data_IF_290844302955
#
_entry.id   IF_290844302955
#
_cell.length_a   1.000
_cell.length_b   1.000
_cell.length_c   1.000
_cell.angle_alpha   90.00
_cell.angle_beta   90.00
_cell.angle_gamma   90.00
#
_symmetry.space_group_name_H-M   'P 1'
#
loop_
_entity.id
_entity.type
_entity.pdbx_description
1 polymer ?
#
# COMPACT_ATOMS: atom_id res chain seq x y z
N UNK A 1 -0.24 19.73 11.79
CA UNK A 1 -0.35 19.29 10.57
C UNK A 1 -0.20 17.64 10.98
N UNK A 2 -1.10 16.60 11.09
CA UNK A 2 -1.38 14.92 11.36
C UNK A 2 -0.20 14.61 10.68
N UNK A 3 0.82 13.80 11.70
CA UNK A 3 2.09 13.63 11.00
C UNK A 3 1.54 11.77 10.41
N UNK A 4 1.91 11.99 9.22
CA UNK A 4 1.03 10.93 7.83
C UNK A 4 2.20 9.77 8.00
N UNK A 5 3.50 10.31 8.54
CA UNK A 5 4.29 9.19 8.97
C UNK A 5 4.06 8.01 9.03
N UNK A 6 3.68 6.91 8.57
CA UNK A 6 3.56 5.67 9.28
C UNK A 6 4.95 5.31 10.16
N UNK A 7 4.07 4.76 11.23
CA UNK A 7 4.73 3.75 11.88
C UNK A 7 5.28 2.47 11.50
N UNK A 8 6.35 1.52 11.85
CA UNK A 8 7.10 0.55 11.43
C UNK A 8 6.28 -0.47 11.47
N UNK A 9 4.85 -0.74 12.53
CA UNK A 9 4.18 -1.50 12.10
C UNK A 9 3.24 -1.49 10.86
N UNK A 10 2.67 0.33 11.20
CA UNK A 10 1.85 0.59 9.96
C UNK A 10 2.37 0.38 8.75
N UNK A 11 3.82 0.71 8.43
CA UNK A 11 4.39 0.58 7.17
C UNK A 11 4.29 -1.21 6.68
N UNK A 12 4.01 -1.83 7.74
CA UNK A 12 4.05 -3.66 7.32
C UNK A 12 2.02 -3.61 7.12
N UNK A 13 1.49 -3.36 7.71
CA UNK A 13 0.13 -3.12 7.62
C UNK A 13 -0.37 -2.91 5.86
N UNK A 14 0.70 -1.33 5.64
CA UNK A 14 0.31 -0.85 4.22
C UNK A 14 0.89 -1.97 3.55
N UNK A 15 1.92 -2.19 3.89
CA UNK A 15 2.64 -3.79 2.44
C UNK A 15 2.11 -4.88 1.94
N UNK A 16 1.15 -5.13 3.14
CA UNK A 16 0.22 -6.32 2.94
C UNK A 16 -0.74 -5.82 1.85
N UNK A 17 -1.90 -4.42 2.33
CA UNK A 17 -2.41 -4.16 2.02
C UNK A 17 -2.04 -3.82 -0.09
N UNK A 18 -1.14 -3.15 0.13
CA UNK A 18 -0.33 -2.97 -1.28
C UNK A 18 -0.70 -4.15 -2.15
N UNK A 19 -0.15 -5.37 -1.75
CA UNK A 19 -0.08 -6.49 -2.16
C UNK A 19 -1.04 -7.46 -2.39
N UNK A 20 -1.95 -7.50 -1.29
CA UNK A 20 -3.15 -8.15 -1.30
C UNK A 20 -3.73 -7.61 -1.39
N UNK A 21 -4.78 -6.44 -1.56
CA UNK A 21 -5.35 -5.62 -2.33
C UNK A 21 -6.52 -5.33 -0.72
N UNK A 22 -7.71 -5.12 -0.72
CA UNK A 22 -8.44 -5.16 0.28
C UNK A 22 -8.62 -6.20 1.02
N UNK A 23 -8.25 -6.17 2.31
CA UNK A 23 -8.13 -6.86 3.17
C UNK A 23 -8.63 -6.94 4.24
N UNK A 24 -9.18 -7.92 5.14
CA UNK A 24 -9.74 -8.42 6.67
C UNK A 24 -8.55 -7.86 7.42
N UNK A 25 -8.79 -7.86 8.65
CA UNK A 25 -7.73 -7.85 10.12
C UNK A 25 -7.10 -9.00 9.84
N UNK A 26 -8.20 -10.39 9.72
CA UNK A 26 -7.63 -11.82 9.90
C UNK A 26 -6.66 -11.75 8.59
N UNK A 27 -7.00 -11.23 7.76
CA UNK A 27 -5.68 -11.78 6.36
C UNK A 27 -5.09 -10.85 6.38
N UNK A 28 -4.79 -9.54 7.27
CA UNK A 28 -3.75 -8.86 7.10
C UNK A 28 -2.83 -9.64 8.12
N UNK A 29 -3.30 -10.14 9.40
CA UNK A 29 -2.42 -11.04 10.30
C UNK A 29 -1.64 -11.95 9.62
N UNK A 30 -2.26 -12.76 8.85
CA UNK A 30 -1.93 -14.40 8.07
C UNK A 30 -0.70 -13.74 7.48
N UNK A 31 -0.59 -12.44 6.55
CA UNK A 31 0.05 -11.88 5.97
C UNK A 31 1.37 -11.28 6.29
N UNK A 32 0.85 -10.59 7.86
CA UNK A 32 2.28 -10.09 8.26
C UNK A 32 4.16 -10.58 7.83
N UNK A 33 4.40 -9.34 7.17
CA UNK A 33 5.73 -9.94 6.30
C UNK A 33 6.98 -10.54 7.69
N UNK A 34 6.87 -9.82 8.94
CA UNK A 34 7.43 -10.43 9.86
C UNK A 34 7.03 -11.92 10.88
N UNK A 35 6.16 -12.41 10.33
CA UNK A 35 5.95 -13.45 11.00
C UNK A 35 5.93 -13.78 12.26
N UNK A 36 5.12 -12.64 13.21
CA UNK A 36 5.52 -12.77 14.70
C UNK A 36 3.82 -12.45 14.89
N UNK A 37 3.53 -13.42 15.57
CA UNK A 37 2.47 -13.92 16.09
C UNK A 37 1.74 -12.64 16.90
N UNK A 38 0.86 -12.22 16.58
CA UNK A 38 -0.25 -10.78 17.22
C UNK A 38 -1.75 -11.12 17.57
N UNK A 39 -1.83 -10.39 18.59
CA UNK A 39 -3.06 -10.51 19.36
C UNK A 39 -4.15 -9.94 17.74
N UNK A 40 -5.40 -10.23 17.58
CA UNK A 40 -6.11 -9.73 16.67
C UNK A 40 -7.26 -7.84 17.24
N UNK A 41 -6.57 -7.88 18.49
CA UNK A 41 -7.48 -6.48 18.65
C UNK A 41 -5.99 -5.51 18.83
N UNK A 42 -4.98 -6.21 18.74
CA UNK A 42 -3.44 -5.35 18.25
C UNK A 42 -3.61 -4.41 16.21
N UNK A 43 -4.28 -5.64 15.79
CA UNK A 43 -3.83 -5.25 14.07
C UNK A 43 -4.97 -4.77 14.09
N UNK A 44 -6.46 -4.75 14.77
CA UNK A 44 -7.47 -3.66 14.67
C UNK A 44 -7.31 -2.16 15.25
N UNK A 45 -6.68 -1.82 16.22
CA UNK A 45 -5.82 -1.14 16.76
C UNK A 45 -5.37 0.06 16.10
N UNK A 46 -4.01 -0.78 15.54
CA UNK A 46 -3.27 -0.21 14.23
C UNK A 46 -4.44 0.16 13.27
N UNK A 47 -5.06 -0.58 12.87
CA UNK A 47 -5.85 -0.28 11.77
C UNK A 47 -6.82 1.20 11.60
N UNK A 48 -7.24 0.98 13.24
CA UNK A 48 -7.90 2.03 13.16
C UNK A 48 -7.25 3.39 13.37
N UNK A 49 -5.89 3.31 13.97
CA UNK A 49 -5.07 4.43 13.75
C UNK A 49 -5.11 4.98 12.84
N UNK A 50 -4.69 3.79 11.80
CA UNK A 50 -3.88 4.29 10.26
C UNK A 50 -5.49 4.87 9.25
N UNK A 51 -6.43 4.70 9.92
CA UNK A 51 -7.71 5.47 8.95
C UNK A 51 -7.67 6.46 9.86
N UNK A 52 -7.68 6.97 11.12
CA UNK A 52 -7.88 8.37 11.11
C UNK A 52 -7.01 9.18 10.89
N UNK A 53 -5.31 8.76 10.41
CA UNK A 53 -4.48 8.73 9.85
C UNK A 53 -4.92 9.42 8.46
N UNK A 54 -5.96 8.69 7.87
CA UNK A 54 -5.96 9.05 6.52
C UNK A 54 -5.58 7.86 5.53
N UNK A 55 -5.08 7.04 6.20
CA UNK A 55 -3.97 5.99 5.41
C UNK A 55 -4.65 4.49 4.54
N UNK A 56 -5.90 4.59 5.61
CA UNK A 56 -6.57 3.51 5.11
C UNK A 56 -7.83 3.79 5.30
N UNK A 57 -9.10 3.67 4.51
CA UNK A 57 -10.18 3.46 4.95
C UNK A 57 -11.38 1.67 5.46
N UNK A 58 -11.87 1.63 5.70
CA UNK A 58 -12.85 0.19 5.88
C UNK A 58 -14.18 0.30 4.93
N UNK A 59 -15.27 -0.41 4.69
CA UNK A 59 -16.13 -0.73 4.33
C UNK A 59 -16.86 -1.90 4.92
N UNK A 60 -17.74 -1.99 5.81
CA UNK A 60 -17.95 -3.47 5.85
C UNK A 60 -18.73 -4.01 4.84
N UNK A 61 -18.41 -5.64 5.02
CA UNK A 61 -18.82 -6.52 3.98
C UNK A 61 -19.61 -7.69 4.93
N UNK A 62 -20.55 -7.15 5.42
CA UNK A 62 -21.52 -8.87 6.37
C UNK A 62 -20.99 -8.61 7.68
N UNK A 63 -20.27 -9.30 8.69
CA UNK A 63 -19.79 -9.02 9.83
C UNK A 63 -18.42 -8.31 10.13
N UNK A 64 -17.71 -8.37 8.76
CA UNK A 64 -16.64 -8.26 8.94
C UNK A 64 -16.34 -6.80 8.76
N UNK A 65 -14.96 -6.33 8.63
CA UNK A 65 -14.81 -4.91 7.89
C UNK A 65 -13.57 -5.14 6.83
N UNK A 66 -13.90 -5.03 5.67
CA UNK A 66 -12.44 -5.04 4.59
C UNK A 66 -11.49 -3.59 4.74
N UNK A 67 -10.65 -3.72 4.97
CA UNK A 67 -9.71 -2.24 4.70
C UNK A 67 -9.05 -2.61 3.91
N UNK A 68 -8.51 -1.00 2.84
CA UNK A 68 -8.07 -0.69 2.07
C UNK A 68 -7.02 0.48 1.91
N UNK A 69 -6.21 0.76 1.17
CA UNK A 69 -5.12 1.54 1.47
C UNK A 69 -5.72 2.91 0.59
N UNK A 70 -5.40 3.28 1.37
CA UNK A 70 -6.03 4.91 0.36
C UNK A 70 -4.93 5.90 0.36
N UNK A 71 -3.83 5.44 0.09
CA UNK A 71 -2.56 5.75 -0.15
C UNK A 71 -1.39 5.15 -1.44
N UNK A 72 -0.67 5.31 -2.02
CA UNK A 72 0.04 4.51 -2.93
C UNK A 72 1.61 4.53 -2.24
N UNK A 73 2.56 3.01 -2.33
CA UNK A 73 3.23 2.94 -2.09
C UNK A 73 4.43 4.08 -2.39
N UNK A 74 4.29 4.75 -3.28
CA UNK A 74 4.60 5.99 -3.81
C UNK A 74 4.91 7.02 -2.79
N UNK A 75 3.30 7.53 -2.43
CA UNK A 75 2.92 9.05 -1.54
C UNK A 75 3.66 8.67 -0.29
N UNK A 76 3.66 7.55 0.32
CA UNK A 76 4.08 7.10 1.60
C UNK A 76 6.02 7.03 1.26
N UNK A 77 6.47 6.33 0.52
CA UNK A 77 7.92 6.07 1.18
C UNK A 77 8.84 6.91 -0.02
N UNK A 78 8.01 7.61 -0.88
CA UNK A 78 8.97 9.11 -1.38
C UNK A 78 9.44 10.20 -0.22
N UNK A 79 8.68 10.39 0.34
CA UNK A 79 9.42 11.58 1.57
C UNK A 79 10.03 10.19 2.46
N UNK A 80 9.90 9.19 2.99
CA UNK A 80 10.27 8.64 3.92
C UNK A 80 12.25 8.43 3.16
N UNK A 81 12.02 8.07 2.06
CA UNK A 81 13.57 7.87 1.44
C UNK A 81 14.03 9.40 1.19
N UNK A 82 13.38 10.41 0.80
CA UNK A 82 14.48 11.61 0.55
C UNK A 82 14.24 12.23 1.88
N UNK A 83 13.44 11.84 3.28
CA UNK A 83 14.25 12.33 4.36
C UNK A 83 15.49 11.33 4.89
N UNK A 84 15.43 10.24 4.75
CA UNK A 84 16.31 9.64 4.96
C UNK A 84 17.75 10.10 4.23
N UNK A 85 17.63 10.00 2.72
CA UNK A 85 18.87 10.26 2.18
C UNK A 85 19.16 11.80 2.44
N UNK A 86 18.46 12.75 2.76
CA UNK A 86 18.97 13.99 3.25
C UNK A 86 19.52 13.61 4.85
N UNK A 87 18.69 13.13 5.82
CA UNK A 87 19.52 12.64 7.36
C UNK A 87 20.89 11.94 7.30
N UNK A 88 20.91 11.11 6.25
CA UNK A 88 21.87 10.09 6.91
C UNK A 88 22.95 10.04 5.91
N UNK A 89 23.16 10.53 4.46
CA UNK A 89 23.96 10.70 3.09
C UNK A 89 23.68 12.13 2.74
N UNK A 90 23.91 13.14 3.49
CA UNK A 90 24.11 14.52 3.25
C UNK A 90 23.06 15.01 1.94
N UNK A 91 22.02 14.24 1.34
CA UNK A 91 20.99 14.66 -0.13
C UNK A 91 21.63 13.84 -0.97
N UNK A 92 22.67 13.61 -1.18
CA UNK A 92 23.36 12.18 -1.94
C UNK A 92 22.97 11.39 -2.01
N UNK A 93 22.14 10.91 -3.44
CA UNK A 93 21.33 9.62 -3.55
C UNK A 93 22.54 8.84 -4.23
N UNK A 94 23.62 9.20 -4.84
CA UNK A 94 24.70 8.35 -5.07
C UNK A 94 25.68 7.84 -3.86
N UNK A 95 25.94 8.40 -2.70
CA UNK A 95 25.92 7.93 -1.28
C UNK A 95 25.10 6.48 -1.14
N UNK A 96 24.13 7.11 -1.22
CA UNK A 96 22.65 6.19 -1.15
C UNK A 96 22.72 4.88 -1.97
N UNK A 97 23.05 5.01 -3.04
CA UNK A 97 22.83 3.82 -4.03
C UNK A 97 24.23 3.26 -3.48
N UNK A 98 25.18 3.81 -3.70
CA UNK A 98 26.42 3.25 -3.36
C UNK A 98 26.55 2.06 -2.19
N UNK A 99 25.63 2.90 -1.14
CA UNK A 99 25.65 1.85 0.34
C UNK A 99 24.87 0.70 -0.07
N UNK A 100 23.57 0.92 -0.61
CA UNK A 100 22.86 -0.30 -1.17
C UNK A 100 23.35 -1.83 -1.56
N UNK A 101 24.61 -1.12 -3.02
CA UNK A 101 25.24 -1.95 -4.12
C UNK A 101 26.22 -2.48 -2.89
N UNK A 102 26.81 -1.95 -1.97
CA UNK A 102 27.75 -2.39 -1.34
C UNK A 102 27.64 -3.54 -0.11
N UNK A 103 26.40 -3.33 0.48
CA UNK A 103 25.65 -3.93 1.81
C UNK A 103 25.12 -5.34 1.27
N UNK A 104 23.80 -5.01 -0.04
CA UNK A 104 23.19 -6.58 -0.85
C UNK A 104 23.73 -6.79 -1.81
N UNK A 105 23.56 -8.43 -1.73
CA UNK A 105 23.50 -9.02 -3.20
C UNK A 105 23.13 -8.88 -4.04
N UNK A 106 22.92 -7.09 -4.73
CA UNK A 106 22.57 -7.07 -5.89
C UNK A 106 22.57 -8.68 -6.85
N UNK A 107 21.60 -8.79 -7.31
CA UNK A 107 21.67 -9.39 -8.57
C UNK A 107 22.08 -9.33 -9.96
N UNK A 108 22.78 -9.51 -11.31
CA UNK A 108 22.16 -8.73 -12.30
C UNK A 108 21.57 -9.08 -12.92
N UNK A 109 20.55 -9.14 -12.94
CA UNK A 109 18.82 -8.60 -13.41
C UNK A 109 18.51 -7.11 -12.49
N UNK A 110 18.31 -7.08 -11.45
CA UNK A 110 18.08 -6.09 -10.66
C UNK A 110 19.45 -4.71 -10.81
N UNK A 111 20.88 -5.24 -11.34
CA UNK A 111 21.58 -4.10 -11.72
C UNK A 111 21.25 -3.67 -13.16
N UNK A 112 20.77 -4.22 -14.12
CA UNK A 112 20.14 -3.92 -15.20
C UNK A 112 18.58 -3.10 -15.18
N UNK A 113 17.76 -3.45 -14.19
CA UNK A 113 17.01 -2.91 -13.96
C UNK A 113 16.96 -1.32 -13.43
N UNK A 114 18.27 -1.11 -12.81
CA UNK A 114 18.69 -0.19 -12.25
C UNK A 114 19.46 1.07 -13.07
N UNK A 115 19.98 0.09 -14.02
CA UNK A 115 20.61 0.77 -14.85
C UNK A 115 19.60 1.71 -15.85
N UNK A 116 18.59 0.64 -16.70
CA UNK A 116 17.35 1.17 -17.24
C UNK A 116 16.49 2.09 -16.31
N UNK A 117 16.85 1.97 -15.33
CA UNK A 117 15.67 3.40 -14.35
C UNK A 117 16.48 4.90 -14.80
N UNK A 118 17.89 4.59 -14.14
CA UNK A 118 18.61 5.80 -14.72
C UNK A 118 18.51 6.33 -16.39
N UNK A 119 19.05 5.42 -16.92
CA UNK A 119 18.91 5.53 -18.56
C UNK A 119 17.62 6.78 -18.45
N UNK A 120 16.31 5.92 -18.24
CA UNK A 120 15.12 6.44 -18.19
C UNK A 120 14.99 8.28 -17.45
N UNK A 121 15.87 8.51 -16.61
CA UNK A 121 15.78 9.56 -16.02
C UNK A 121 16.63 10.32 -16.78
N UNK A 122 17.54 9.99 -17.39
CA UNK A 122 18.67 11.00 -18.14
C UNK A 122 17.85 11.54 -19.54
N UNK A 123 17.13 10.79 -20.14
CA UNK A 123 16.54 10.73 -21.33
C UNK A 123 14.90 11.99 -20.83
N UNK A 124 14.37 11.68 -20.02
CA UNK A 124 13.25 12.51 -19.71
C UNK A 124 13.43 13.80 -18.70
N UNK A 125 14.01 14.45 -18.23
CA UNK A 125 14.47 15.44 -17.90
C UNK A 125 13.24 15.87 -16.69
N UNK A 126 13.80 14.39 -15.61
CA UNK A 126 13.18 15.02 -14.20
C UNK A 126 11.63 15.57 -13.76
N UNK A 127 10.56 15.44 -14.32
CA UNK A 127 9.15 15.08 -13.60
C UNK A 127 8.49 13.57 -13.78
N UNK A 128 8.65 12.88 -13.32
CA UNK A 128 7.43 11.32 -13.64
C UNK A 128 7.54 10.26 -12.42
N UNK A 129 6.70 10.09 -12.14
CA UNK A 129 7.00 8.93 -10.76
C UNK A 129 7.44 7.68 -11.65
N UNK A 130 8.38 7.10 -11.14
CA UNK A 130 8.97 5.76 -11.42
C UNK A 130 7.71 4.57 -11.24
N UNK A 131 7.50 4.43 -12.41
CA UNK A 131 6.23 3.42 -12.68
C UNK A 131 6.46 1.93 -12.20
N UNK A 132 6.08 1.51 -11.63
CA UNK A 132 6.10 0.41 -10.72
C UNK A 132 6.03 -0.34 -11.65
N UNK A 133 7.18 -1.46 -13.01
CA UNK A 133 7.00 -2.18 -13.77
C UNK A 133 6.90 -3.60 -12.75
N UNK A 134 5.32 -3.93 -13.56
CA UNK A 134 4.78 -5.57 -13.38
C UNK A 134 3.81 -5.92 -12.47
N UNK A 135 3.08 -5.45 -12.12
CA UNK A 135 1.74 -5.93 -11.80
C UNK A 135 0.99 -5.69 -13.03
N UNK A 136 -0.05 -7.05 -13.73
CA UNK A 136 -1.03 -6.51 -14.66
C UNK A 136 -2.00 -6.19 -13.73
N UNK A 137 -2.42 -4.83 -14.04
CA UNK A 137 -3.63 -4.26 -13.17
C UNK A 137 -4.86 -4.83 -14.28
N UNK A 138 -5.29 -6.25 -13.89
CA UNK A 138 -6.66 -6.94 -14.11
C UNK A 138 -7.37 -5.37 -14.00
N UNK A 139 -8.00 -4.70 -14.90
CA UNK A 139 -9.41 -3.55 -14.97
C UNK A 139 -10.10 -4.84 -14.01
N UNK A 140 -10.26 -4.00 -12.43
CA UNK A 140 -11.29 -3.96 -11.54
C UNK A 140 -12.56 -3.27 -12.08
N UNK A 141 -13.44 -3.51 -13.13
CA UNK A 141 -14.73 -2.85 -13.35
C UNK A 141 -15.23 -3.20 -12.25
N UNK A 142 -15.61 -1.84 -11.65
CA UNK A 142 -16.30 -0.98 -10.65
C UNK A 142 -17.94 -1.35 -10.71
N UNK A 143 -18.55 -2.57 -9.62
CA UNK A 143 -19.32 -2.99 -10.01
C UNK A 143 -20.53 -2.38 -9.31
N UNK A 144 -20.73 -1.16 -9.32
CA UNK A 144 -21.42 -0.31 -8.85
C UNK A 144 -22.97 0.00 -9.82
N UNK A 145 -23.10 -0.95 -10.85
CA UNK A 145 -24.36 -1.24 -11.98
C UNK A 145 -25.25 -1.97 -12.05
N UNK A 146 -25.69 -2.67 -10.59
CA UNK A 146 -26.57 -3.92 -10.99
C UNK A 146 -26.86 -4.11 -9.66
N UNK A 147 -28.00 -3.44 -9.00
CA UNK A 147 -28.61 -3.76 -8.08
C UNK A 147 -30.05 -3.64 -8.83
N UNK A 148 -30.92 -4.60 -8.84
CA UNK A 148 -32.20 -4.24 -9.75
C UNK A 148 -32.81 -4.25 -8.46
N UNK A 149 -33.55 -2.85 -7.73
CA UNK A 149 -34.56 -3.14 -6.85
C UNK A 149 -35.74 -3.35 -7.15
N UNK A 150 -36.36 -4.71 -6.77
CA UNK A 150 -37.51 -5.54 -7.09
C UNK A 150 -38.36 -5.15 -5.50
N UNK A 151 -38.86 -4.34 -6.06
CA UNK A 151 -40.15 -3.98 -5.25
C UNK A 151 -41.27 -5.18 -5.65
N UNK A 152 -42.00 -6.00 -4.88
CA UNK A 152 -42.76 -6.78 -4.75
C UNK A 152 -43.40 -7.25 -3.77
N UNK A 153 -43.68 -6.13 -3.08
CA UNK A 153 -44.95 -6.09 -1.81
C UNK A 153 -45.88 -6.51 -2.56
N UNK A 154 -46.27 -7.72 -2.65
CA UNK A 154 -48.12 -8.38 -2.72
C UNK A 154 -48.64 -8.20 -1.41
N UNK A 155 -49.56 -7.13 -0.95
CA UNK A 155 -50.46 -7.36 0.07
C UNK A 155 -51.45 -8.87 -0.50
N UNK A 156 -51.68 -9.26 0.18
CA UNK A 156 -53.68 -10.12 0.66
C UNK A 156 -53.22 -10.10 2.23
N UNK A 157 -54.25 -9.41 2.64
CA UNK A 157 -55.66 -9.30 2.38
C UNK A 157 -56.43 -10.29 2.37
N UNK A 158 -57.30 -10.34 3.46
CA UNK A 158 -58.65 -10.93 4.03
C UNK A 158 -59.17 -12.50 4.32
N UNK A 159 -58.92 -13.09 4.82
CA UNK A 159 -60.61 -13.59 5.77
C UNK A 159 -60.58 -13.62 6.68
#
# INVERSE_FOLDING_TARGET
MKNREPSRLEMQVLSVLWQGGPSTVRDVMKAMPDGKARAYTTILSVMQVMEKKGLVSHVAQGNAHVYQARVSRQEVTGPMLRGLVRQVFGGSAAMALQHLLAEERVSPRELDEIKEIIARHEQGGGDGPVGNGGAKQSAIRNPQSAIPVNASVKKKGQI
#
